data_IF_463404050911
#
_entry.id   IF_463404050911
#
_cell.length_a   1.000
_cell.length_b   1.000
_cell.length_c   1.000
_cell.angle_alpha   90.00
_cell.angle_beta   90.00
_cell.angle_gamma   90.00
#
_symmetry.space_group_name_H-M   'P 1'
#
loop_
_entity.id
_entity.type
_entity.pdbx_description
1 polymer ?
#
# COMPACT_ATOMS: atom_id res chain seq x y z
N UNK A 1 -9.53 16.73 19.78
CA UNK A 1 -9.07 15.46 20.27
C UNK A 1 -9.48 14.23 18.67
N UNK A 2 -10.86 13.89 18.61
CA UNK A 2 -11.22 13.18 17.58
C UNK A 2 -10.70 13.38 16.10
N UNK A 3 -10.13 14.33 15.79
CA UNK A 3 -9.05 14.21 14.67
C UNK A 3 -7.84 13.82 14.63
N UNK A 4 -7.33 14.49 15.63
CA UNK A 4 -6.04 14.03 16.02
C UNK A 4 -6.13 12.57 15.87
N UNK A 5 -6.87 11.51 16.59
CA UNK A 5 -7.12 10.25 16.56
C UNK A 5 -7.12 9.39 15.18
N UNK A 6 -7.79 10.03 14.47
CA UNK A 6 -8.44 9.81 13.10
C UNK A 6 -6.52 9.69 11.81
N UNK A 7 -6.33 10.68 12.45
CA UNK A 7 -5.10 10.98 11.70
C UNK A 7 -3.58 9.72 11.85
N UNK A 8 -3.89 9.21 13.46
CA UNK A 8 -3.16 8.32 14.06
C UNK A 8 -3.55 7.05 13.88
N UNK A 9 -4.79 6.53 13.94
CA UNK A 9 -5.25 5.92 12.95
C UNK A 9 -5.22 5.26 11.23
N UNK A 10 -5.61 6.20 10.62
CA UNK A 10 -4.28 6.09 9.48
C UNK A 10 -3.15 5.88 9.12
N UNK A 11 -2.87 6.78 10.02
CA UNK A 11 -0.94 6.29 9.65
C UNK A 11 -0.83 4.95 10.42
N UNK A 12 -1.60 4.46 10.99
CA UNK A 12 -1.56 3.00 11.58
C UNK A 12 -1.19 2.06 10.67
N UNK A 13 -2.52 2.51 9.96
CA UNK A 13 -3.23 1.24 8.81
C UNK A 13 -2.17 1.70 7.93
N UNK A 14 -1.78 2.66 7.15
CA UNK A 14 -0.95 3.27 6.52
C UNK A 14 0.39 2.45 6.16
N UNK A 15 1.33 2.41 7.53
CA UNK A 15 2.25 1.97 8.52
C UNK A 15 2.43 0.33 7.63
N UNK A 16 1.55 -0.66 8.22
CA UNK A 16 1.39 -1.83 8.20
C UNK A 16 1.58 -1.89 6.46
N UNK A 17 0.88 -1.51 5.36
CA UNK A 17 1.04 -1.93 4.33
C UNK A 17 2.19 -1.38 3.75
N UNK A 18 2.84 -0.54 4.28
CA UNK A 18 4.41 0.21 3.48
C UNK A 18 5.51 -0.57 4.32
N UNK A 19 5.11 -0.95 5.44
CA UNK A 19 6.40 -2.07 5.83
C UNK A 19 6.61 -3.12 4.88
N UNK A 20 5.52 -3.79 4.24
CA UNK A 20 5.65 -4.70 3.73
C UNK A 20 6.15 -4.26 2.61
N UNK A 21 5.58 -3.56 2.06
CA UNK A 21 6.26 -2.82 0.50
C UNK A 21 7.67 -2.43 0.58
N UNK A 22 8.12 -1.71 1.76
CA UNK A 22 9.50 -1.84 2.16
C UNK A 22 10.38 -2.71 2.54
N UNK A 23 10.16 -3.62 2.82
CA UNK A 23 10.92 -4.97 2.76
C UNK A 23 10.88 -5.93 2.09
N UNK A 24 9.95 -5.96 0.61
CA UNK A 24 10.25 -6.00 -0.51
C UNK A 24 11.08 -5.27 -1.33
N UNK A 25 10.60 -4.28 -1.71
CA UNK A 25 11.81 -3.45 -2.41
C UNK A 25 13.25 -3.69 -2.18
N UNK A 26 13.60 -3.38 -0.99
CA UNK A 26 14.84 -3.15 -0.22
C UNK A 26 15.46 -4.46 -0.75
N UNK A 27 15.03 -5.97 -0.87
CA UNK A 27 15.55 -7.14 -1.16
C UNK A 27 14.69 -7.87 -2.09
N UNK A 28 14.52 -6.77 -3.26
CA UNK A 28 13.41 -7.35 -4.07
C UNK A 28 14.25 -8.68 -5.30
N UNK A 29 13.69 -9.63 -4.88
CA UNK A 29 13.39 -10.67 -6.07
C UNK A 29 12.36 -10.99 -7.04
N UNK A 30 12.25 -11.20 -7.98
CA UNK A 30 10.99 -11.72 -8.80
C UNK A 30 11.22 -13.17 -9.51
N UNK A 31 9.80 -13.39 -9.43
CA UNK A 31 9.22 -14.72 -10.36
C UNK A 31 7.93 -14.50 -11.05
N UNK A 32 7.73 -15.59 -11.58
CA UNK A 32 6.28 -15.64 -12.71
C UNK A 32 5.64 -16.45 -11.60
N UNK A 33 5.03 -16.57 -11.12
CA UNK A 33 3.90 -16.59 -10.91
C UNK A 33 2.45 -17.34 -11.53
N UNK A 34 1.95 -18.12 -11.08
CA UNK A 34 0.93 -19.20 -11.51
C UNK A 34 -0.43 -18.23 -11.30
N UNK A 35 -1.77 -18.04 -11.71
CA UNK A 35 -3.08 -17.21 -11.31
C UNK A 35 -3.41 -18.89 -11.00
N UNK A 36 -4.18 -18.84 -9.44
CA UNK A 36 -4.47 -19.71 -8.52
C UNK A 36 -6.10 -19.71 -8.63
N UNK A 37 -6.71 -18.40 -8.15
CA UNK A 37 -8.12 -18.13 -8.28
C UNK A 37 -8.20 -16.88 -8.51
N UNK A 38 -8.99 -16.03 -8.65
CA UNK A 38 -9.62 -14.82 -8.78
C UNK A 38 -10.95 -14.73 -8.08
N UNK A 39 -11.05 -13.34 -6.97
CA UNK A 39 -12.24 -12.99 -6.44
C UNK A 39 -12.18 -11.42 -7.00
N UNK A 40 -12.33 -11.16 -8.38
CA UNK A 40 -12.80 -9.81 -8.34
C UNK A 40 -13.95 -8.93 -7.61
N UNK A 41 -14.64 -9.59 -6.95
CA UNK A 41 -15.90 -8.54 -6.62
C UNK A 41 -15.31 -8.43 -4.77
N UNK A 42 -14.25 -9.12 -4.33
CA UNK A 42 -13.55 -9.05 -3.00
C UNK A 42 -12.58 -7.90 -3.45
N UNK A 43 -12.34 -6.57 -3.31
CA UNK A 43 -11.20 -6.37 -3.63
C UNK A 43 -10.04 -6.25 -4.95
N UNK A 44 -10.78 -6.78 -6.02
CA UNK A 44 -9.98 -7.41 -7.06
C UNK A 44 -8.60 -8.51 -6.54
N UNK A 45 -8.46 -9.47 -5.51
CA UNK A 45 -7.73 -10.14 -5.37
C UNK A 45 -8.06 -11.63 -6.03
N UNK A 46 -6.12 -11.52 -6.22
CA UNK A 46 -5.89 -12.78 -7.17
C UNK A 46 -4.85 -13.41 -6.05
N UNK A 47 -4.76 -14.89 -6.25
CA UNK A 47 -4.36 -15.42 -5.34
C UNK A 47 -3.66 -16.67 -6.39
N UNK A 48 -2.24 -16.68 -6.17
CA UNK A 48 -1.14 -17.12 -7.24
C UNK A 48 0.18 -17.95 -6.15
N UNK A 49 0.47 -19.10 -6.90
CA UNK A 49 1.74 -20.05 -6.53
C UNK A 49 3.11 -18.95 -7.90
N UNK A 50 4.09 -19.42 -6.75
CA UNK A 50 5.52 -18.92 -7.96
C UNK A 50 6.70 -19.61 -6.90
N UNK A 51 7.69 -20.23 -7.47
CA UNK A 51 8.49 -20.85 -6.88
C UNK A 51 9.75 -19.91 -6.59
N UNK A 52 10.39 -19.77 -4.99
CA UNK A 52 11.08 -19.09 -5.05
C UNK A 52 12.33 -20.03 -4.24
N UNK A 53 13.39 -19.57 -4.03
CA UNK A 53 14.27 -20.26 -3.75
C UNK A 53 14.47 -21.71 -3.62
N UNK A 54 13.69 -22.46 -4.45
CA UNK A 54 13.45 -24.05 -4.68
C UNK A 54 12.53 -24.40 -4.27
N UNK A 55 11.57 -23.56 -3.80
CA UNK A 55 10.57 -24.01 -2.67
C UNK A 55 9.13 -23.41 -3.55
N UNK A 56 7.72 -24.06 -3.74
CA UNK A 56 6.66 -23.59 -4.09
C UNK A 56 6.09 -22.69 -2.65
N UNK A 57 5.97 -21.23 -2.87
CA UNK A 57 5.18 -20.14 -2.27
C UNK A 57 3.75 -19.98 -2.93
N UNK A 58 2.92 -19.53 -1.82
CA UNK A 58 1.67 -18.85 -2.26
C UNK A 58 1.56 -17.49 -1.79
N UNK A 59 0.44 -16.87 -2.58
CA UNK A 59 0.04 -15.76 -2.02
C UNK A 59 -1.19 -15.04 -2.73
N UNK A 60 -1.38 -14.19 -2.09
CA UNK A 60 -2.54 -13.27 -2.70
C UNK A 60 -2.38 -11.91 -2.53
N UNK A 61 -2.71 -10.65 -3.43
CA UNK A 61 -2.86 -9.52 -3.81
C UNK A 61 -4.29 -9.00 -4.31
N UNK A 62 -4.32 -7.59 -4.39
CA UNK A 62 -5.52 -7.08 -5.38
C UNK A 62 -4.42 -6.87 -6.70
N UNK A 63 -5.03 -7.61 -8.15
CA UNK A 63 -4.71 -6.81 -9.12
C UNK A 63 -5.43 -5.91 -10.12
N UNK A 64 -5.20 -4.76 -10.38
CA UNK A 64 -5.67 -3.94 -11.27
C UNK A 64 -6.90 -4.75 -12.36
N UNK A 65 -6.29 -5.43 -13.31
CA UNK A 65 -6.86 -6.16 -14.37
C UNK A 65 -7.52 -7.74 -13.43
N UNK A 66 -8.20 -7.54 -12.56
CA UNK A 66 -8.35 -9.02 -11.70
C UNK A 66 -9.28 -9.66 -12.99
N UNK A 67 -9.99 -9.26 -13.45
CA UNK A 67 -11.12 -9.75 -14.55
C UNK A 67 -10.70 -10.15 -15.79
N UNK A 68 -9.58 -10.02 -16.34
CA UNK A 68 -9.15 -10.35 -17.61
C UNK A 68 -8.05 -11.80 -17.09
N UNK A 69 -8.07 -12.24 -15.76
CA UNK A 69 -6.87 -13.09 -15.20
C UNK A 69 -8.10 -14.39 -14.97
N UNK A 70 -7.66 -15.09 -15.80
CA UNK A 70 -8.22 -16.37 -15.37
C UNK A 70 -7.03 -17.71 -14.68
N UNK A 71 -7.18 -18.68 -13.78
CA UNK A 71 -6.94 -19.46 -13.35
C UNK A 71 -5.80 -20.08 -13.72
N UNK A 72 -4.87 -20.25 -13.78
CA UNK A 72 -3.72 -20.59 -14.99
C UNK A 72 -2.58 -19.70 -15.77
N UNK A 73 -3.31 -18.66 -16.00
CA UNK A 73 -2.59 -17.31 -16.26
C UNK A 73 -1.35 -16.99 -15.40
N UNK A 74 -0.29 -16.60 -16.09
CA UNK A 74 1.20 -15.85 -15.72
C UNK A 74 0.80 -14.53 -15.40
N UNK A 75 1.58 -14.09 -13.97
CA UNK A 75 1.99 -13.24 -13.73
C UNK A 75 3.35 -12.29 -13.05
N UNK A 76 3.96 -11.62 -13.36
CA UNK A 76 5.24 -11.06 -12.34
C UNK A 76 4.49 -10.72 -11.01
N UNK A 77 5.69 -11.69 -10.26
CA UNK A 77 5.51 -11.31 -8.72
C UNK A 77 7.04 -10.78 -8.57
N UNK A 78 6.92 -9.63 -7.41
CA UNK A 78 7.78 -9.27 -6.14
C UNK A 78 7.78 -10.05 -4.90
N UNK A 79 9.35 -10.57 -4.28
CA UNK A 79 9.24 -10.85 -3.15
C UNK A 79 10.60 -10.09 -2.55
N UNK A 80 10.73 -10.27 -1.21
CA UNK A 80 11.99 -10.17 -0.45
C UNK A 80 12.81 -11.51 -0.42
N UNK A 81 13.33 -11.13 -1.46
CA UNK A 81 15.04 -12.90 -1.07
C UNK A 81 15.52 -12.93 0.33
N UNK A 82 14.90 -12.62 0.91
CA UNK A 82 15.32 -12.76 2.30
C UNK A 82 14.37 -13.37 3.48
N UNK A 83 13.00 -13.09 2.49
CA UNK A 83 11.58 -14.03 3.41
C UNK A 83 11.07 -13.94 2.24
N UNK A 84 10.64 -15.00 1.42
CA UNK A 84 9.60 -15.20 0.35
C UNK A 84 8.08 -15.09 0.86
N UNK A 85 7.84 -15.42 2.23
CA UNK A 85 6.48 -14.94 2.65
C UNK A 85 6.21 -13.77 2.07
N UNK A 86 6.69 -12.65 2.68
CA UNK A 86 6.94 -11.00 2.11
C UNK A 86 6.56 -11.60 0.48
N UNK A 87 5.45 -11.20 0.33
CA UNK A 87 5.37 -11.62 -1.63
C UNK A 87 4.48 -10.29 -2.31
N UNK A 88 4.37 -10.37 -3.77
CA UNK A 88 3.16 -9.04 -4.27
C UNK A 88 3.09 -9.38 -5.36
N UNK A 89 1.87 -9.21 -6.41
CA UNK A 89 1.84 -9.22 -7.53
C UNK A 89 2.25 -7.90 -8.32
N UNK A 90 3.32 -8.08 -9.02
CA UNK A 90 3.59 -6.72 -9.73
C UNK A 90 4.98 -6.12 -9.32
N UNK A 91 5.32 -5.35 -9.75
CA UNK A 91 6.45 -4.65 -9.48
C UNK A 91 6.66 -3.92 -8.04
N UNK A 92 6.91 -4.71 -7.00
CA UNK A 92 6.98 -4.02 -5.64
C UNK A 92 7.64 -2.76 -5.16
N UNK A 93 8.68 -2.62 -6.07
CA UNK A 93 9.45 -1.11 -6.09
C UNK A 93 8.41 0.38 -6.32
N UNK A 94 7.65 -0.23 -7.78
CA UNK A 94 6.90 0.76 -7.96
C UNK A 94 5.86 0.90 -7.13
N UNK A 95 5.25 -0.20 -6.61
CA UNK A 95 4.02 -0.20 -5.52
C UNK A 95 4.44 0.79 -4.02
N UNK A 96 5.68 0.46 -3.66
CA UNK A 96 6.69 0.90 -2.66
C UNK A 96 6.78 2.41 -2.96
N UNK A 97 7.37 2.72 -4.20
CA UNK A 97 7.06 4.20 -4.53
C UNK A 97 5.65 5.25 -4.04
N UNK A 98 4.53 4.34 -4.94
CA UNK A 98 3.18 5.07 -5.16
C UNK A 98 2.93 5.01 -3.50
N UNK A 99 2.75 4.31 -2.99
CA UNK A 99 2.56 4.16 -1.42
C UNK A 99 3.19 5.36 -0.57
N UNK A 100 4.21 5.30 -0.76
CA UNK A 100 5.53 6.46 -0.08
C UNK A 100 5.06 7.92 -0.89
N UNK A 101 4.68 8.13 -1.85
CA UNK A 101 4.13 9.22 -2.64
C UNK A 101 2.92 9.82 -1.97
N UNK A 102 2.10 8.64 -2.08
CA UNK A 102 0.51 8.93 -1.38
C UNK A 102 0.50 9.37 -0.06
N UNK A 103 1.42 8.33 0.91
CA UNK A 103 1.41 8.79 2.40
C UNK A 103 1.87 10.29 2.63
N UNK A 104 3.09 10.81 2.23
CA UNK A 104 3.63 12.01 2.09
C UNK A 104 2.70 13.41 1.05
N UNK A 105 1.34 12.98 0.50
CA UNK A 105 0.51 14.22 -0.09
C UNK A 105 -0.57 13.71 0.94
N UNK A 106 -1.26 12.54 1.64
CA UNK A 106 -2.19 12.81 2.72
C UNK A 106 -1.32 13.74 3.95
N UNK A 107 0.05 13.88 4.54
CA UNK A 107 0.52 14.31 5.19
C UNK A 107 0.82 15.36 5.01
N UNK A 108 0.73 16.08 3.69
CA UNK A 108 0.99 17.90 3.63
C UNK A 108 -0.67 17.98 3.54
N UNK A 109 -1.49 17.89 3.05
CA UNK A 109 -3.14 17.80 2.63
C UNK A 109 -3.50 18.11 3.76
N UNK A 110 -3.25 17.02 4.80
CA UNK A 110 -3.97 17.32 6.40
C UNK A 110 -3.19 18.29 7.30
N UNK A 111 -1.96 18.47 7.05
CA UNK A 111 -1.26 19.67 7.94
C UNK A 111 -2.00 21.11 7.77
N UNK A 112 -2.69 21.02 5.84
CA UNK A 112 -3.14 22.38 5.68
C UNK A 112 -3.97 22.63 6.23
N UNK A 113 -4.95 21.17 6.23
CA UNK A 113 -6.37 21.38 7.02
C UNK A 113 -6.22 21.37 8.45
N UNK A 114 -5.44 21.36 8.88
CA UNK A 114 -5.17 21.71 10.45
C UNK A 114 -5.06 22.92 10.61
N UNK A 115 -3.98 23.45 9.99
CA UNK A 115 -3.92 24.99 9.87
C UNK A 115 -5.15 26.03 9.47
N UNK A 116 -5.73 25.63 8.70
CA UNK A 116 -6.89 26.09 8.23
C UNK A 116 -7.62 26.11 9.51
N UNK A 117 -8.02 25.17 9.57
CA UNK A 117 -9.46 24.44 10.50
C UNK A 117 -9.27 25.31 11.89
N UNK A 118 -7.94 25.85 12.39
CA UNK A 118 -7.16 25.33 14.17
C UNK A 118 -6.71 27.03 14.33
N UNK A 119 -5.75 27.42 13.17
CA UNK A 119 -4.69 28.67 13.14
C UNK A 119 -5.48 29.87 12.51
N UNK A 120 -6.17 29.46 11.84
CA UNK A 120 -6.87 30.53 10.83
C UNK A 120 -8.04 31.65 11.71
N UNK A 121 -9.06 30.70 12.74
CA UNK A 121 -10.04 31.34 13.46
C UNK A 121 -9.66 32.44 13.94
N UNK A 122 -8.55 31.59 14.99
CA UNK A 122 -7.86 32.89 16.25
C UNK A 122 -7.39 33.88 16.11
N UNK A 123 -6.87 33.66 14.59
CA UNK A 123 -6.08 35.37 14.08
C UNK A 123 -6.60 36.27 13.39
N UNK A 124 -8.08 35.70 13.41
CA UNK A 124 -9.38 37.24 13.47
C UNK A 124 -9.78 37.91 14.56
N UNK A 125 -9.47 36.87 15.64
CA UNK A 125 -10.55 37.64 16.78
C UNK A 125 -9.43 38.39 17.59
N UNK A 126 -8.13 38.63 17.33
CA UNK A 126 -6.94 39.31 17.79
C UNK A 126 -7.16 41.11 16.91
N UNK A 127 -7.71 41.29 15.59
CA UNK A 127 -7.71 42.33 15.17
C UNK A 127 -9.06 42.90 15.06
N UNK A 128 -9.96 42.71 16.47
CA UNK A 128 -11.27 43.40 16.38
C UNK A 128 -11.40 44.06 17.94
N UNK A 129 -10.19 44.25 18.51
CA UNK A 129 -10.12 44.60 20.17
C UNK A 129 -9.28 46.08 19.90
N UNK A 130 -9.43 46.66 19.18
CA UNK A 130 -8.71 48.43 19.01
C UNK A 130 -9.94 49.14 18.64
#
# INVERSE_FOLDING_TARGET
MAAVLSVATALGAAQYGWWRYMTIATHQATAVGTVLKTDCRNNNEVSYSFSAQGSAQEGSDSWFDCRTLHPGDQLPISFSSRDPAQNMAGDGYARFLSETIAILLASVLGSIVVVVVFVYPFGKQKSQSK
#
